data_IF_324424860875
#
_entry.id   IF_324424860875
#
_cell.length_a   1.000
_cell.length_b   1.000
_cell.length_c   1.000
_cell.angle_alpha   90.00
_cell.angle_beta   90.00
_cell.angle_gamma   90.00
#
_symmetry.space_group_name_H-M   'P 1'
#
loop_
_entity.id
_entity.type
_entity.pdbx_description
1 polymer ?
#
# COMPACT_ATOMS: atom_id res chain seq x y z
N UNK A 1 26.01 -104.92 -37.13
CA UNK A 1 24.64 -104.44 -37.39
C UNK A 1 24.06 -103.20 -36.98
N UNK A 2 24.32 -102.13 -37.63
CA UNK A 2 23.11 -101.10 -38.47
C UNK A 2 21.81 -100.98 -37.68
N UNK A 3 22.39 -99.56 -37.10
CA UNK A 3 21.28 -97.91 -38.06
C UNK A 3 19.72 -98.44 -37.52
N UNK A 4 19.33 -97.06 -37.26
CA UNK A 4 19.06 -95.79 -37.56
C UNK A 4 18.36 -95.10 -36.30
N UNK A 5 17.70 -93.98 -35.98
CA UNK A 5 17.58 -93.23 -36.80
C UNK A 5 17.20 -91.00 -36.14
N UNK A 6 18.32 -90.49 -37.09
CA UNK A 6 17.41 -89.27 -37.31
C UNK A 6 17.13 -88.39 -35.70
N UNK A 7 17.52 -87.76 -35.23
CA UNK A 7 17.32 -85.70 -35.93
C UNK A 7 15.88 -84.98 -35.42
N UNK A 8 15.84 -84.11 -34.83
CA UNK A 8 16.54 -83.22 -35.38
C UNK A 8 16.77 -81.64 -34.75
N UNK A 9 18.03 -81.02 -35.36
CA UNK A 9 18.25 -79.48 -34.36
C UNK A 9 17.70 -78.69 -33.58
N UNK A 10 18.24 -78.41 -33.10
CA UNK A 10 19.56 -77.18 -33.12
C UNK A 10 19.10 -75.64 -32.91
N UNK A 11 19.10 -74.34 -31.80
CA UNK A 11 20.07 -73.62 -32.04
C UNK A 11 20.47 -72.97 -30.39
N UNK A 12 21.85 -72.12 -29.90
CA UNK A 12 21.89 -71.68 -28.82
C UNK A 12 20.76 -70.24 -28.54
N UNK A 13 20.91 -69.43 -27.32
CA UNK A 13 20.91 -68.34 -26.76
C UNK A 13 21.48 -68.55 -25.71
N UNK A 14 22.16 -66.76 -25.73
CA UNK A 14 23.27 -66.64 -24.52
C UNK A 14 23.27 -65.24 -23.91
N UNK A 15 23.45 -65.08 -23.05
CA UNK A 15 23.14 -63.30 -22.45
C UNK A 15 21.63 -63.60 -21.46
N UNK A 16 21.93 -62.58 -20.19
CA UNK A 16 22.64 -61.79 -19.66
C UNK A 16 22.46 -62.21 -17.77
N UNK A 17 23.11 -61.78 -17.22
CA UNK A 17 23.05 -61.82 -15.87
C UNK A 17 22.85 -60.53 -15.13
N UNK A 18 21.48 -60.43 -15.21
CA UNK A 18 21.23 -58.44 -15.11
C UNK A 18 21.59 -58.48 -13.32
N UNK A 19 22.05 -57.94 -13.10
CA UNK A 19 21.79 -57.47 -11.01
C UNK A 19 20.53 -57.10 -10.43
N UNK A 20 20.00 -58.03 -9.50
CA UNK A 20 18.83 -57.78 -8.79
C UNK A 20 19.75 -57.36 -7.35
N UNK A 21 20.36 -55.54 -8.00
CA UNK A 21 20.80 -55.28 -6.37
C UNK A 21 19.24 -54.28 -6.37
N UNK A 22 18.73 -54.63 -5.23
CA UNK A 22 17.91 -53.90 -4.82
C UNK A 22 18.31 -52.83 -3.99
N UNK A 23 17.93 -51.47 -4.61
CA UNK A 23 18.79 -50.15 -3.38
C UNK A 23 17.43 -49.75 -3.28
N UNK A 24 16.45 -50.50 -1.93
CA UNK A 24 15.20 -48.76 -1.79
C UNK A 24 15.75 -48.04 -1.62
N UNK A 25 15.54 -46.92 -2.14
CA UNK A 25 15.56 -45.12 -1.96
C UNK A 25 14.49 -45.13 -1.62
N UNK A 26 14.30 -45.09 -0.21
CA UNK A 26 12.67 -44.66 0.35
C UNK A 26 12.63 -43.51 0.08
N UNK A 27 12.81 -42.23 -1.21
CA UNK A 27 12.24 -41.28 -0.85
C UNK A 27 10.94 -41.11 -1.16
N UNK A 28 10.32 -40.86 0.41
CA UNK A 28 9.11 -40.15 0.25
C UNK A 28 8.68 -38.85 0.06
N UNK A 29 8.32 -38.91 -1.54
CA UNK A 29 7.67 -38.13 -2.23
C UNK A 29 6.56 -37.82 -1.61
N UNK A 30 6.50 -36.85 -0.47
CA UNK A 30 5.19 -36.12 -0.10
C UNK A 30 5.16 -35.55 -1.61
N UNK A 31 3.75 -35.82 -2.20
CA UNK A 31 3.42 -34.71 -3.43
C UNK A 31 3.55 -33.38 -2.63
N UNK A 32 4.39 -32.00 -3.29
CA UNK A 32 4.59 -30.75 -3.17
C UNK A 32 3.08 -30.40 -3.10
N UNK A 33 2.61 -29.94 -2.00
CA UNK A 33 1.07 -29.32 -1.52
C UNK A 33 1.15 -27.98 -2.77
N UNK A 34 -0.35 -28.44 -3.92
CA UNK A 34 -0.85 -27.95 -4.95
C UNK A 34 -0.62 -26.30 -4.23
N UNK A 35 0.34 -25.62 -4.89
CA UNK A 35 0.29 -24.88 -4.11
C UNK A 35 -1.09 -23.40 -4.63
N UNK A 36 -2.00 -23.50 -3.87
CA UNK A 36 -3.04 -22.97 -4.45
C UNK A 36 -3.31 -21.20 -4.75
N UNK A 37 -3.22 -20.84 -5.56
CA UNK A 37 -3.35 -19.92 -6.13
C UNK A 37 -3.68 -19.01 -5.26
N UNK A 38 -2.90 -17.58 -4.62
CA UNK A 38 -3.18 -17.10 -3.25
C UNK A 38 -4.43 -16.24 -3.18
N UNK A 39 -4.71 -15.90 -4.31
CA UNK A 39 -6.09 -15.16 -4.65
C UNK A 39 -7.39 -16.18 -4.34
N UNK A 40 -7.49 -17.84 -5.17
CA UNK A 40 -8.30 -18.32 -4.50
C UNK A 40 -8.45 -18.43 -3.17
N UNK A 41 -7.59 -18.09 -2.12
CA UNK A 41 -8.17 -18.15 -0.50
C UNK A 41 -9.23 -16.88 -0.28
N UNK A 42 -9.18 -16.18 -1.09
CA UNK A 42 -9.99 -14.64 -1.38
C UNK A 42 -11.69 -14.27 -2.11
N UNK A 43 -11.67 -16.12 -2.48
CA UNK A 43 -12.53 -15.92 -2.98
C UNK A 43 -12.53 -17.18 -4.52
N UNK A 44 -13.81 -17.47 -4.96
CA UNK A 44 -14.04 -18.12 -6.54
C UNK A 44 -13.38 -17.51 -7.94
N UNK A 45 -12.90 -17.48 -8.72
CA UNK A 45 -12.60 -17.16 -10.55
C UNK A 45 -14.05 -16.16 -10.41
N UNK A 46 -14.01 -14.61 -10.72
CA UNK A 46 -14.80 -14.06 -11.05
C UNK A 46 -15.58 -13.46 -9.87
N UNK A 47 -15.06 -13.65 -8.61
CA UNK A 47 -15.67 -12.77 -7.37
C UNK A 47 -15.06 -11.71 -7.29
N UNK A 48 -15.38 -10.80 -6.67
CA UNK A 48 -14.88 -9.70 -6.08
C UNK A 48 -13.51 -9.36 -5.10
N UNK A 49 -13.66 -10.38 -4.36
CA UNK A 49 -12.30 -10.92 -4.09
C UNK A 49 -10.95 -11.74 -4.16
N UNK A 50 -11.60 -12.34 -5.44
CA UNK A 50 -10.90 -12.97 -6.36
C UNK A 50 -10.02 -11.87 -7.00
N UNK A 51 -10.65 -10.90 -7.88
CA UNK A 51 -10.42 -9.51 -8.98
C UNK A 51 -9.71 -8.43 -8.11
N UNK A 52 -10.11 -8.51 -6.48
CA UNK A 52 -9.37 -7.40 -5.47
C UNK A 52 -7.71 -7.83 -5.61
N UNK A 53 -7.81 -9.17 -5.41
CA UNK A 53 -6.45 -9.88 -4.97
C UNK A 53 -5.81 -9.53 -6.53
N UNK A 54 -5.89 -10.19 -7.23
CA UNK A 54 -4.95 -10.06 -8.68
C UNK A 54 -5.45 -8.41 -9.16
N UNK A 55 -6.16 -7.10 -9.02
CA UNK A 55 -5.45 -6.16 -8.71
C UNK A 55 -4.76 -5.72 -7.83
N UNK A 56 -4.26 -6.12 -6.70
CA UNK A 56 -3.54 -6.08 -5.29
C UNK A 56 -2.28 -6.49 -5.84
N UNK A 57 -2.20 -7.67 -6.77
CA UNK A 57 -0.70 -8.31 -7.09
C UNK A 57 -0.24 -7.87 -8.09
N UNK A 58 -1.28 -7.08 -9.00
CA UNK A 58 -0.41 -6.20 -9.80
C UNK A 58 0.32 -5.03 -9.77
N UNK A 59 -0.54 -3.99 -8.57
CA UNK A 59 0.14 -3.13 -7.72
C UNK A 59 0.94 -3.72 -7.20
N UNK A 60 1.56 -4.52 -6.80
CA UNK A 60 2.50 -4.45 -5.95
C UNK A 60 3.61 -4.82 -6.98
N UNK A 61 3.63 -5.47 -8.08
CA UNK A 61 4.56 -6.03 -9.29
C UNK A 61 4.86 -4.76 -10.00
N UNK A 62 3.92 -3.91 -10.09
CA UNK A 62 4.60 -2.90 -10.51
C UNK A 62 5.23 -1.83 -9.49
N UNK A 63 4.80 -2.21 -8.34
CA UNK A 63 5.77 -0.82 -7.51
C UNK A 63 6.91 -1.30 -7.41
N UNK A 64 7.42 -2.62 -7.24
CA UNK A 64 8.68 -3.85 -7.52
C UNK A 64 9.47 -3.12 -8.92
N UNK A 65 8.78 -3.62 -9.74
CA UNK A 65 9.40 -3.13 -11.25
C UNK A 65 9.72 -1.41 -10.94
N UNK A 66 8.79 -0.80 -10.79
CA UNK A 66 9.45 0.55 -10.36
C UNK A 66 10.75 0.69 -9.92
N UNK A 67 11.03 -0.09 -8.61
CA UNK A 67 12.42 0.11 -7.80
C UNK A 67 13.24 -0.87 -8.27
N UNK A 68 13.25 -1.27 -9.09
CA UNK A 68 14.33 -2.01 -9.48
C UNK A 68 15.18 -1.10 -10.40
N UNK A 69 14.31 -0.33 -11.04
CA UNK A 69 15.05 0.83 -12.02
C UNK A 69 15.26 2.34 -11.00
N UNK A 70 15.75 2.66 -9.96
CA UNK A 70 15.94 3.04 -8.51
C UNK A 70 16.36 2.38 -7.63
N UNK A 71 17.75 2.38 -7.13
CA UNK A 71 17.99 1.24 -6.05
C UNK A 71 17.72 2.02 -5.08
N UNK A 72 17.82 3.20 -4.72
CA UNK A 72 17.28 4.24 -3.69
C UNK A 72 15.55 3.99 -2.73
N UNK A 73 15.20 3.62 -3.81
CA UNK A 73 13.33 3.49 -3.73
C UNK A 73 13.46 2.49 -2.14
N UNK A 74 13.79 1.60 -2.40
CA UNK A 74 13.42 0.47 -1.01
C UNK A 74 13.83 1.17 0.29
N UNK A 75 12.84 1.78 0.81
CA UNK A 75 12.84 2.43 1.99
C UNK A 75 11.24 2.63 2.79
N UNK A 76 10.56 1.89 4.16
CA UNK A 76 9.67 1.38 4.77
C UNK A 76 8.74 0.56 3.93
N UNK A 77 9.44 -0.43 4.51
CA UNK A 77 8.50 -1.84 4.85
C UNK A 77 8.06 -2.20 6.11
N UNK A 78 8.20 -1.35 7.09
CA UNK A 78 8.77 -1.70 8.39
C UNK A 78 7.56 -0.42 9.25
N UNK A 79 6.84 -1.75 10.20
CA UNK A 79 5.52 -1.45 10.81
C UNK A 79 6.31 -0.55 12.05
N UNK A 80 6.51 0.40 12.30
CA UNK A 80 6.81 0.98 13.86
C UNK A 80 6.05 0.40 15.05
N UNK A 81 6.51 -0.44 15.93
CA UNK A 81 5.39 -0.78 16.88
C UNK A 81 4.90 0.65 17.66
N UNK A 82 3.11 0.79 18.31
CA UNK A 82 2.83 1.69 18.99
C UNK A 82 3.63 2.41 19.96
N UNK A 83 4.42 3.68 19.71
CA UNK A 83 4.85 4.23 21.36
C UNK A 83 3.11 4.91 21.92
N UNK A 84 3.41 5.62 23.16
CA UNK A 84 2.42 5.88 24.17
C UNK A 84 1.68 6.62 23.67
N UNK A 85 0.48 6.91 23.20
CA UNK A 85 0.07 8.23 22.73
C UNK A 85 -0.38 9.55 23.32
N UNK A 86 -0.10 10.28 23.13
CA UNK A 86 -0.82 11.59 23.86
C UNK A 86 -1.29 12.20 22.77
N UNK A 87 -3.05 12.49 23.33
CA UNK A 87 -3.92 12.80 22.74
C UNK A 87 -4.11 14.18 23.18
N UNK A 88 -4.44 15.06 22.02
CA UNK A 88 -5.59 16.39 22.61
C UNK A 88 -6.96 16.62 21.85
N UNK A 89 -7.30 17.81 21.01
CA UNK A 89 -8.64 17.78 20.16
C UNK A 89 -8.85 18.33 18.84
N UNK A 90 -9.98 17.13 18.33
CA UNK A 90 -10.05 17.03 16.92
C UNK A 90 -11.80 17.95 16.17
N UNK A 91 -11.28 18.53 15.16
CA UNK A 91 -11.94 18.19 13.23
C UNK A 91 -12.50 17.35 12.89
N UNK A 92 -12.52 15.78 13.02
CA UNK A 92 -12.39 13.92 12.33
C UNK A 92 -13.99 13.90 13.04
N UNK A 93 -14.13 13.17 12.26
CA UNK A 93 -15.71 12.88 12.28
C UNK A 93 -16.06 11.88 13.58
N UNK A 94 -16.96 11.48 13.93
CA UNK A 94 -17.72 11.30 15.11
C UNK A 94 -17.79 10.14 15.83
N UNK A 95 -16.99 9.57 15.14
CA UNK A 95 -16.80 8.21 15.83
C UNK A 95 -15.52 7.91 16.04
N UNK A 96 -14.67 7.25 16.72
CA UNK A 96 -13.31 6.69 17.22
C UNK A 96 -12.67 6.04 16.13
N UNK A 97 -12.69 6.45 15.05
CA UNK A 97 -11.94 5.61 14.19
C UNK A 97 -10.21 5.69 14.60
N UNK A 98 -9.49 4.20 14.69
CA UNK A 98 -8.14 4.38 14.78
C UNK A 98 -7.45 5.25 13.48
N UNK A 99 -6.56 5.95 13.95
CA UNK A 99 -6.04 6.74 12.94
C UNK A 99 -4.15 6.45 12.80
N UNK A 100 -3.52 6.30 11.42
CA UNK A 100 -2.09 6.69 12.02
C UNK A 100 -1.73 8.41 11.40
N UNK A 101 -0.70 8.80 11.87
CA UNK A 101 -0.18 9.84 11.54
C UNK A 101 1.04 10.16 11.27
N UNK A 102 1.45 10.95 9.68
CA UNK A 102 2.86 11.20 9.41
C UNK A 102 3.19 12.47 9.43
N UNK A 103 3.45 13.28 10.02
CA UNK A 103 4.16 14.94 10.32
C UNK A 103 5.09 15.51 9.42
N UNK A 104 5.01 16.16 9.16
CA UNK A 104 6.65 17.32 9.00
C UNK A 104 6.99 17.36 10.77
N UNK A 105 8.08 18.56 11.04
CA UNK A 105 7.98 18.92 12.18
C UNK A 105 7.16 20.13 12.34
N UNK A 106 6.80 20.35 13.41
CA UNK A 106 5.63 21.56 13.80
C UNK A 106 5.66 23.11 12.66
N UNK A 107 4.79 23.26 12.45
CA UNK A 107 4.35 24.54 12.23
C UNK A 107 4.23 25.91 13.07
N UNK A 108 5.02 26.60 12.89
CA UNK A 108 5.19 27.76 13.68
C UNK A 108 4.12 28.39 13.40
N UNK A 109 3.38 29.46 14.84
CA UNK A 109 2.59 30.29 14.81
C UNK A 109 3.02 31.03 13.28
N UNK A 110 4.13 31.50 13.32
CA UNK A 110 4.44 32.99 11.94
C UNK A 110 4.02 32.19 10.88
N UNK A 111 4.67 30.69 10.53
CA UNK A 111 4.40 30.27 8.82
C UNK A 111 2.71 30.14 9.15
N UNK A 112 1.76 29.54 10.19
CA UNK A 112 0.57 29.65 9.97
C UNK A 112 -0.58 30.69 9.21
N UNK A 113 0.41 32.13 10.18
CA UNK A 113 -0.04 33.36 10.12
C UNK A 113 0.15 34.34 8.37
N UNK A 114 1.46 33.35 8.06
CA UNK A 114 1.55 33.79 6.52
C UNK A 114 0.79 32.64 5.56
N UNK A 115 0.52 31.78 6.14
CA UNK A 115 -0.26 30.59 5.23
C UNK A 115 -1.54 30.36 5.74
N UNK A 116 -2.53 31.14 5.63
CA UNK A 116 -3.74 30.95 6.53
C UNK A 116 -4.77 30.20 6.03
N UNK A 117 -3.98 29.73 4.94
CA UNK A 117 -5.04 28.32 4.20
C UNK A 117 -4.84 27.34 4.40
N UNK A 118 -6.08 26.42 5.18
CA UNK A 118 -5.20 24.82 5.67
C UNK A 118 -6.51 24.44 4.42
N UNK A 119 -5.61 23.41 3.54
CA UNK A 119 -6.04 22.49 2.47
C UNK A 119 -6.12 21.25 2.87
N UNK A 120 -7.40 20.15 2.85
CA UNK A 120 -7.02 18.70 2.93
C UNK A 120 -7.55 18.23 1.25
N UNK A 121 -6.66 18.04 0.92
CA UNK A 121 -6.56 17.09 -0.11
C UNK A 121 -6.91 15.02 0.42
N UNK A 122 -8.37 14.51 0.14
CA UNK A 122 -8.71 13.28 0.59
C UNK A 122 -8.85 12.57 -0.53
N UNK A 123 -8.29 10.92 -0.23
CA UNK A 123 -8.70 9.68 -0.97
C UNK A 123 -9.44 9.12 0.36
N UNK A 124 -10.52 8.64 -0.32
CA UNK A 124 -11.53 7.25 0.18
C UNK A 124 -10.84 5.95 -0.81
N UNK A 125 -10.90 5.68 0.30
CA UNK A 125 -10.21 3.82 -0.13
C UNK A 125 -10.91 2.83 -0.11
N UNK A 126 -11.13 1.81 -0.41
CA UNK A 126 -12.42 0.29 0.25
C UNK A 126 -11.01 -0.91 0.60
N UNK A 127 -11.05 -1.10 1.75
CA UNK A 127 -10.55 -1.44 2.09
C UNK A 127 -11.12 -2.48 3.40
N UNK A 128 -10.91 -4.13 3.84
CA UNK A 128 -11.70 -4.63 4.84
C UNK A 128 -10.72 -4.45 5.50
N UNK A 129 -9.64 -4.19 6.26
CA UNK A 129 -8.13 -3.97 7.00
C UNK A 129 -8.38 -2.31 7.15
N UNK A 130 -7.37 -2.34 8.03
CA UNK A 130 -7.23 -0.73 9.02
C UNK A 130 -6.74 0.25 7.68
N UNK A 131 -5.68 -0.25 7.02
CA UNK A 131 -5.13 0.68 5.97
C UNK A 131 -5.49 0.19 4.86
N UNK A 132 -5.41 1.11 3.69
CA UNK A 132 -5.77 0.77 2.44
C UNK A 132 -5.03 -0.38 1.97
N UNK A 133 -5.33 -1.11 0.78
CA UNK A 133 -4.91 -2.55 0.23
C UNK A 133 -3.96 -1.80 -1.20
N UNK A 134 -3.26 -2.71 -1.56
CA UNK A 134 -2.04 -2.20 -2.32
C UNK A 134 -2.88 -1.45 -3.55
N UNK A 135 -3.53 -1.77 -4.46
CA UNK A 135 -4.65 -1.29 -5.32
C UNK A 135 -4.59 0.35 -5.10
N UNK A 136 -4.79 0.68 -3.79
CA UNK A 136 -5.51 2.24 -3.60
C UNK A 136 -3.53 2.78 -2.89
N UNK A 137 -2.99 1.89 -1.91
CA UNK A 137 -1.85 2.48 -1.56
C UNK A 137 -0.49 3.00 -2.15
N UNK A 138 -0.55 1.93 -3.49
CA UNK A 138 0.34 2.19 -4.56
C UNK A 138 0.48 3.28 -5.04
N UNK A 139 -0.88 3.45 -5.86
CA UNK A 139 -1.34 4.80 -6.53
C UNK A 139 -1.42 6.32 -5.75
N UNK A 140 -1.23 6.04 -4.23
CA UNK A 140 -1.50 7.09 -2.97
C UNK A 140 0.05 7.62 -2.86
N UNK A 141 0.91 6.72 -3.08
CA UNK A 141 2.17 7.05 -2.75
C UNK A 141 2.90 7.64 -3.84
N UNK A 142 2.63 7.23 -4.84
CA UNK A 142 2.87 7.97 -6.15
C UNK A 142 2.58 9.36 -6.28
N UNK A 143 1.00 9.41 -5.97
CA UNK A 143 0.55 11.05 -6.13
C UNK A 143 1.06 11.66 -4.51
N UNK A 144 1.28 11.07 -3.64
CA UNK A 144 2.08 11.71 -2.53
C UNK A 144 3.15 12.36 -2.75
N UNK A 145 3.92 12.11 -3.65
CA UNK A 145 5.61 12.13 -3.94
C UNK A 145 5.06 13.59 -4.95
N UNK A 146 4.30 13.81 -5.65
CA UNK A 146 3.68 14.63 -6.77
C UNK A 146 3.29 15.60 -5.67
N UNK A 147 2.34 15.47 -4.71
CA UNK A 147 2.09 16.51 -3.97
C UNK A 147 2.93 17.01 -3.22
N UNK A 148 3.93 16.02 -2.51
CA UNK A 148 4.78 17.00 -1.57
C UNK A 148 6.33 17.80 -2.51
N UNK A 149 6.55 17.18 -3.52
CA UNK A 149 7.36 17.97 -4.63
C UNK A 149 6.59 19.46 -5.18
N UNK A 150 5.26 19.40 -5.70
CA UNK A 150 4.28 20.72 -6.30
C UNK A 150 4.33 21.81 -4.75
N UNK A 151 4.30 21.02 -3.55
CA UNK A 151 3.75 21.63 -2.37
C UNK A 151 5.37 22.72 -2.08
N UNK A 152 6.14 22.12 -1.83
CA UNK A 152 7.98 22.52 -1.87
C UNK A 152 7.97 23.87 -2.98
N UNK A 153 7.91 23.66 -4.34
CA UNK A 153 8.13 24.59 -5.49
C UNK A 153 7.78 25.73 -5.35
N UNK A 154 8.69 26.72 -4.90
CA UNK A 154 8.69 28.25 -5.08
C UNK A 154 8.38 28.15 -3.72
N UNK A 155 8.06 27.48 -2.08
CA UNK A 155 7.21 27.76 -1.17
C UNK A 155 5.59 27.95 -1.39
N UNK A 156 5.35 27.38 -2.31
CA UNK A 156 4.03 27.19 -2.54
C UNK A 156 3.06 27.42 -1.31
N UNK A 157 3.22 25.67 -0.84
CA UNK A 157 2.78 25.28 0.65
C UNK A 157 3.63 24.64 2.00
N UNK A 158 3.60 25.00 3.04
CA UNK A 158 3.80 24.04 3.63
C UNK A 158 2.88 22.66 4.13
N UNK A 159 3.46 21.70 4.00
CA UNK A 159 2.59 20.01 4.34
C UNK A 159 3.05 20.04 6.02
N UNK A 160 1.65 19.48 6.42
CA UNK A 160 1.67 19.31 7.95
C UNK A 160 1.78 18.23 8.18
N UNK A 161 0.97 17.72 7.85
CA UNK A 161 0.50 15.91 8.11
C UNK A 161 -0.21 15.11 6.99
N UNK A 162 -0.07 13.52 6.78
CA UNK A 162 -0.52 12.91 6.08
C UNK A 162 -1.32 11.89 7.25
N UNK A 163 -2.80 11.99 7.12
CA UNK A 163 -3.20 11.16 8.35
C UNK A 163 -4.00 9.91 7.49
N UNK A 164 -3.95 8.68 7.99
CA UNK A 164 -4.84 7.45 7.41
C UNK A 164 -5.63 6.82 8.23
N UNK A 165 -6.32 6.49 7.67
CA UNK A 165 -7.64 6.27 8.78
C UNK A 165 -8.92 6.05 8.26
N UNK A 166 -10.56 5.90 9.24
CA UNK A 166 -11.41 6.21 8.79
C UNK A 166 -11.55 5.74 7.53
N UNK A 167 -11.35 5.20 6.83
CA UNK A 167 -11.69 4.61 4.90
C UNK A 167 -11.00 5.54 4.15
N UNK A 168 -10.01 6.73 4.97
CA UNK A 168 -9.46 7.70 3.48
C UNK A 168 -7.97 7.76 3.98
N UNK A 169 -7.40 9.24 3.27
CA UNK A 169 -6.03 9.34 3.76
C UNK A 169 -6.13 10.62 3.42
N UNK A 170 -5.73 11.89 3.99
CA UNK A 170 -5.57 13.08 3.91
C UNK A 170 -4.28 13.37 4.00
N UNK A 171 -4.29 14.69 3.14
CA UNK A 171 -2.85 15.13 3.11
C UNK A 171 -3.61 16.58 4.04
N UNK A 172 -2.46 17.24 4.46
CA UNK A 172 -2.97 18.52 5.28
C UNK A 172 -1.82 19.34 4.47
N UNK A 173 -1.91 20.54 3.99
CA UNK A 173 -1.31 21.70 3.34
C UNK A 173 -1.80 23.06 4.61
N UNK A 174 -0.87 23.92 4.50
CA UNK A 174 -1.15 25.13 4.96
C UNK A 174 -0.53 26.17 3.38
N UNK A 175 -1.48 26.79 3.05
CA UNK A 175 -1.29 27.66 2.01
C UNK A 175 -1.66 29.18 1.62
N UNK A 176 -0.78 30.46 1.10
CA UNK A 176 -1.36 31.53 1.18
C UNK A 176 -2.49 32.06 0.36
N UNK A 177 -2.77 30.74 -1.02
CA UNK A 177 -3.81 30.98 -1.55
C UNK A 177 -3.99 29.17 -2.01
N UNK A 178 -5.57 29.05 -1.63
CA UNK A 178 -6.22 27.95 -1.35
C UNK A 178 -6.45 27.65 -3.05
N UNK A 179 -6.64 28.19 -4.21
CA UNK A 179 -7.11 28.44 -5.57
C UNK A 179 -5.78 27.90 -6.49
N UNK A 180 -4.81 28.98 -5.65
CA UNK A 180 -2.86 29.09 -6.92
C UNK A 180 -2.66 26.99 -6.30
N UNK A 181 -2.75 27.08 -4.93
CA UNK A 181 -2.59 25.58 -4.83
C UNK A 181 -3.13 24.34 -5.32
N UNK A 182 -4.36 24.51 -5.04
CA UNK A 182 -5.38 24.03 -6.18
C UNK A 182 -5.14 23.40 -7.33
N UNK A 183 -5.14 24.95 -8.32
CA UNK A 183 -4.69 24.72 -9.43
C UNK A 183 -2.82 23.85 -9.67
N UNK A 184 -2.29 24.02 -9.09
CA UNK A 184 -0.82 23.41 -9.40
C UNK A 184 -0.90 22.06 -9.01
N UNK A 185 -1.47 21.66 -7.69
CA UNK A 185 -1.73 20.50 -7.57
C UNK A 185 -2.81 19.50 -9.12
N UNK A 186 -3.53 20.31 -9.49
CA UNK A 186 -4.43 19.60 -10.44
C UNK A 186 -3.33 19.38 -12.03
N UNK A 187 -2.77 20.56 -12.13
CA UNK A 187 -1.56 20.41 -13.12
C UNK A 187 -0.66 19.59 -13.11
N UNK A 188 -0.13 19.09 -11.85
CA UNK A 188 1.29 18.21 -11.63
C UNK A 188 0.17 16.95 -11.54
N UNK A 189 -0.97 16.24 -11.02
CA UNK A 189 -1.48 15.56 -11.51
C UNK A 189 -2.39 15.45 -12.44
N UNK A 190 -2.46 16.03 -13.40
CA UNK A 190 -3.11 15.46 -14.52
C UNK A 190 -2.22 15.12 -15.61
N UNK A 191 -1.43 14.73 -15.63
CA UNK A 191 -0.36 13.68 -16.43
C UNK A 191 -0.65 12.63 -16.34
N UNK A 192 -0.20 12.24 -14.67
CA UNK A 192 -0.22 10.82 -14.21
C UNK A 192 -1.72 9.79 -14.03
N UNK A 193 -2.59 10.36 -14.12
CA UNK A 193 -4.18 9.65 -14.58
C UNK A 193 -5.17 10.83 -13.25
N UNK A 194 -6.37 9.87 -13.73
CA UNK A 194 -7.64 10.23 -13.03
C UNK A 194 -7.50 10.11 -11.40
N UNK A 195 -7.27 10.66 -10.36
CA UNK A 195 -7.32 10.29 -9.00
C UNK A 195 -8.56 10.60 -8.27
N UNK A 196 -9.41 10.18 -7.54
CA UNK A 196 -10.68 9.77 -6.82
C UNK A 196 -10.07 10.93 -5.71
N UNK A 197 -9.77 11.97 -5.95
CA UNK A 197 -9.69 13.06 -4.48
C UNK A 197 -10.50 14.37 -4.41
N UNK A 198 -10.72 14.55 -3.47
CA UNK A 198 -11.38 15.87 -2.89
C UNK A 198 -10.63 16.64 -2.43
N UNK A 199 -10.70 17.92 -2.66
CA UNK A 199 -9.83 19.02 -1.71
C UNK A 199 -11.53 19.81 -1.06
N UNK A 200 -10.43 19.97 0.16
CA UNK A 200 -11.48 21.11 0.79
C UNK A 200 -10.45 22.59 1.47
N UNK A 201 -10.81 23.44 1.28
CA UNK A 201 -10.37 24.56 1.96
C UNK A 201 -10.79 25.51 2.96
N UNK A 202 -10.12 25.67 4.09
CA UNK A 202 -10.96 26.66 5.17
C UNK A 202 -9.72 27.68 5.50
N UNK A 203 -9.84 28.48 5.47
CA UNK A 203 -9.38 30.51 6.20
C UNK A 203 -9.06 29.72 7.12
N UNK A 204 -8.02 29.56 8.13
CA UNK A 204 -7.84 29.85 9.27
C UNK A 204 -7.54 31.57 9.98
N UNK A 205 -8.53 31.40 10.62
CA UNK A 205 -8.68 32.72 11.08
C UNK A 205 -7.74 32.81 12.36
N UNK A 206 -7.15 33.66 12.44
CA UNK A 206 -5.91 33.97 13.13
C UNK A 206 -6.29 34.67 14.52
N UNK A 207 -6.48 33.83 15.52
CA UNK A 207 -6.62 33.76 17.11
C UNK A 207 -7.03 35.14 17.25
N UNK A 208 -8.33 34.98 17.14
CA UNK A 208 -9.08 35.47 17.45
C UNK A 208 -9.53 35.57 18.79
N UNK A 209 -9.25 36.52 20.17
CA UNK A 209 -9.57 36.63 21.48
C UNK A 209 -11.13 36.43 21.61
N UNK A 210 -11.59 35.18 22.09
CA UNK A 210 -13.08 35.10 22.49
C UNK A 210 -13.10 33.78 23.22
N UNK A 211 -13.27 34.71 24.60
CA UNK A 211 -13.64 33.19 25.41
C UNK A 211 -15.21 33.11 25.65
N UNK A 212 -15.45 31.34 25.57
CA UNK A 212 -16.79 31.27 25.67
C UNK A 212 -17.71 31.37 24.74
N UNK A 213 -17.72 30.35 23.90
CA UNK A 213 -19.52 29.26 23.92
C UNK A 213 -19.37 27.76 23.77
N UNK A 214 -19.71 26.92 24.87
CA UNK A 214 -19.22 25.51 25.34
C UNK A 214 -20.30 24.77 24.33
N UNK A 215 -19.20 23.86 23.14
CA UNK A 215 -19.40 22.39 23.11
C UNK A 215 -18.48 21.72 22.46
N UNK A 216 -18.00 20.53 22.97
CA UNK A 216 -17.26 19.87 22.36
C UNK A 216 -15.80 19.09 22.18
N UNK A 217 -15.05 18.67 23.14
CA UNK A 217 -14.10 18.18 23.40
C UNK A 217 -13.54 16.89 23.08
N UNK A 218 -13.52 16.96 21.30
CA UNK A 218 -13.08 16.09 20.18
C UNK A 218 -11.90 15.75 20.60
N UNK A 219 -11.47 14.90 19.65
CA UNK A 219 -9.50 14.75 20.27
C UNK A 219 -8.72 14.37 19.10
N UNK A 220 -7.75 15.06 18.69
CA UNK A 220 -6.39 15.42 17.33
C UNK A 220 -5.09 15.44 18.03
N UNK A 221 -4.29 14.02 17.81
CA UNK A 221 -2.85 13.94 18.02
C UNK A 221 -1.39 15.40 18.12
N UNK A 222 -1.30 16.06 19.19
CA UNK A 222 -0.92 17.71 18.92
C UNK A 222 0.21 17.57 17.55
N UNK A 223 0.99 16.33 17.28
CA UNK A 223 1.86 17.28 15.90
C UNK A 223 1.08 17.22 14.58
N UNK A 224 0.20 16.97 14.48
CA UNK A 224 -0.58 17.50 13.41
C UNK A 224 -0.83 19.39 13.09
N UNK A 225 -0.67 19.92 14.50
CA UNK A 225 -0.71 21.33 14.82
C UNK A 225 -0.31 22.30 15.74
N UNK A 226 0.62 21.56 16.45
CA UNK A 226 2.00 21.48 17.18
C UNK A 226 3.11 20.65 17.49
#
# INVERSE_FOLDING_TARGET
MQAASTHHRLRLFALASALMAGCSSSHTHTPTPLELEPCLAQGPVNSQGYDNCLADRAALLRALLKSLNDPGSLRYLEIQPAGTPTFQLSDYPDTPTPMTYRGADSLTATERREQPFKIKVTWKYLSKRFGPEPRDRVPMEDMESLLLAAAKENGLAKWACTVTGGKQRQWIFYTRDDAVFIARIKSVLAPTGPYPIEFSARRESGLGTDVDTAQDSRLTPKKCME
#
